data_IF_350873837976
#
_entry.id   IF_350873837976
#
_cell.length_a   1.000
_cell.length_b   1.000
_cell.length_c   1.000
_cell.angle_alpha   90.00
_cell.angle_beta   90.00
_cell.angle_gamma   90.00
#
_symmetry.space_group_name_H-M   'P 1'
#
loop_
_entity.id
_entity.type
_entity.pdbx_description
1 polymer ?
#
# COMPACT_ATOMS: atom_id res chain seq x y z
N UNK A 1 -77.85 -6.39 -4.04
CA UNK A 1 -78.04 -6.14 -5.86
C UNK A 1 -76.90 -5.03 -6.15
N UNK A 2 -75.65 -5.97 -6.86
CA UNK A 2 -74.78 -5.38 -7.85
C UNK A 2 -74.97 -3.64 -8.21
N UNK A 3 -73.88 -3.27 -8.91
CA UNK A 3 -72.76 -3.08 -9.43
C UNK A 3 -72.05 -1.98 -9.67
N UNK A 4 -70.57 -1.60 -9.03
CA UNK A 4 -69.97 -1.22 -10.58
C UNK A 4 -68.88 -0.15 -10.36
N UNK A 5 -67.72 -0.42 -9.92
CA UNK A 5 -66.05 -0.01 -10.37
C UNK A 5 -66.19 1.15 -11.81
N UNK A 6 -65.30 1.59 -11.36
CA UNK A 6 -64.52 2.08 -12.14
C UNK A 6 -63.07 3.10 -11.61
N UNK A 7 -62.41 2.80 -12.10
CA UNK A 7 -60.24 3.44 -11.86
C UNK A 7 -60.53 4.42 -12.30
N UNK A 8 -59.54 5.74 -11.00
CA UNK A 8 -57.93 6.40 -12.05
C UNK A 8 -57.21 6.64 -10.88
N UNK A 9 -56.35 6.02 -10.16
CA UNK A 9 -55.01 6.30 -10.91
C UNK A 9 -54.42 7.89 -10.61
N UNK A 10 -54.12 8.02 -9.76
CA UNK A 10 -53.11 9.43 -9.23
C UNK A 10 -51.74 8.73 -8.25
N UNK A 11 -50.63 8.46 -9.30
CA UNK A 11 -49.69 8.21 -8.32
C UNK A 11 -49.26 9.48 -7.81
N UNK A 12 -48.27 8.85 -6.72
CA UNK A 12 -47.69 9.08 -5.58
C UNK A 12 -46.11 9.32 -6.08
N UNK A 13 -45.19 10.52 -6.20
CA UNK A 13 -44.14 9.95 -6.57
C UNK A 13 -43.34 10.14 -5.79
N UNK A 14 -42.53 8.55 -5.68
CA UNK A 14 -41.99 7.56 -4.90
C UNK A 14 -40.69 8.80 -4.57
N UNK A 15 -39.66 9.02 -3.61
CA UNK A 15 -38.47 9.16 -2.90
C UNK A 15 -37.62 8.22 -3.70
N UNK A 16 -36.79 9.56 -4.71
CA UNK A 16 -36.17 9.23 -5.00
C UNK A 16 -34.69 9.31 -4.04
N UNK A 17 -34.12 8.87 -3.30
CA UNK A 17 -33.14 8.95 -2.46
C UNK A 17 -31.62 9.49 -3.42
N UNK A 18 -31.38 10.78 -2.66
CA UNK A 18 -29.84 11.17 -3.03
C UNK A 18 -29.02 10.18 -2.91
N UNK A 19 -28.79 9.10 -3.88
CA UNK A 19 -27.33 8.71 -4.02
C UNK A 19 -26.57 10.00 -4.73
N UNK A 20 -26.16 10.92 -3.59
CA UNK A 20 -24.75 12.19 -4.04
C UNK A 20 -23.88 11.26 -4.32
N UNK A 21 -23.25 11.47 -5.86
CA UNK A 21 -22.07 11.16 -6.77
C UNK A 21 -21.16 10.86 -6.19
N UNK A 22 -20.57 10.23 -4.93
CA UNK A 22 -19.22 9.94 -4.02
C UNK A 22 -18.06 10.12 -5.12
N UNK A 23 -18.34 9.39 -6.43
CA UNK A 23 -16.88 9.86 -7.38
C UNK A 23 -16.85 11.12 -7.70
N UNK A 24 -18.26 12.18 -8.03
CA UNK A 24 -17.55 13.48 -8.07
C UNK A 24 -16.87 14.33 -6.64
N UNK A 25 -17.40 14.08 -5.83
CA UNK A 25 -16.74 14.24 -4.58
C UNK A 25 -15.47 14.01 -4.11
N UNK A 26 -15.03 12.69 -5.10
CA UNK A 26 -13.78 12.33 -4.72
C UNK A 26 -12.72 13.05 -5.27
N UNK A 27 -13.34 13.25 -6.56
CA UNK A 27 -12.77 14.31 -8.04
C UNK A 27 -11.97 15.49 -7.21
N UNK A 28 -13.35 15.89 -6.77
CA UNK A 28 -13.34 17.50 -6.21
C UNK A 28 -12.32 17.48 -5.38
N UNK A 29 -11.70 16.96 -4.53
CA UNK A 29 -11.37 16.51 -3.44
C UNK A 29 -9.36 16.42 -3.49
N UNK A 30 -9.60 15.90 -4.34
CA UNK A 30 -8.39 14.87 -5.25
C UNK A 30 -8.00 16.78 -5.94
N UNK A 31 -9.00 17.26 -6.88
CA UNK A 31 -8.34 18.53 -7.48
C UNK A 31 -7.90 19.38 -6.30
N UNK A 32 -8.93 20.11 -5.25
CA UNK A 32 -8.41 20.68 -4.68
C UNK A 32 -7.12 20.12 -3.48
N UNK A 33 -6.76 18.98 -3.26
CA UNK A 33 -5.53 18.60 -2.82
C UNK A 33 -4.47 19.07 -3.82
N UNK A 34 -4.39 18.94 -4.81
CA UNK A 34 -3.48 19.04 -5.53
C UNK A 34 -3.68 20.58 -6.28
N UNK A 35 -4.31 21.58 -6.06
CA UNK A 35 -4.16 22.81 -6.09
C UNK A 35 -3.75 23.21 -4.71
N UNK A 36 -3.91 23.18 -4.02
CA UNK A 36 -3.02 23.26 -2.47
C UNK A 36 -1.58 22.48 -1.96
N UNK A 37 -1.47 21.86 -2.67
CA UNK A 37 0.07 20.97 -2.86
C UNK A 37 0.67 21.72 -3.37
N UNK A 38 0.36 22.40 -4.77
CA UNK A 38 0.70 23.34 -5.77
C UNK A 38 1.11 24.71 -5.13
N UNK A 39 -0.03 25.54 -4.42
CA UNK A 39 0.27 26.55 -3.63
C UNK A 39 1.55 26.25 -2.69
N UNK A 40 1.95 24.82 -1.72
CA UNK A 40 2.20 24.41 -0.88
C UNK A 40 3.72 25.37 -1.55
N UNK A 41 4.63 24.60 -2.79
CA UNK A 41 5.24 24.92 -3.28
C UNK A 41 5.46 25.96 -3.74
N UNK A 42 4.50 27.03 -4.13
CA UNK A 42 4.60 28.35 -4.57
C UNK A 42 5.14 28.82 -3.19
N UNK A 43 4.77 28.79 -1.74
CA UNK A 43 4.66 29.42 -0.68
C UNK A 43 6.23 28.98 0.03
N UNK A 44 6.56 27.68 -0.27
CA UNK A 44 8.28 27.17 0.34
C UNK A 44 9.10 28.13 -0.26
N UNK A 45 8.66 28.45 -1.93
CA UNK A 45 9.88 29.43 -2.95
C UNK A 45 10.10 30.56 -2.30
N UNK A 46 8.82 31.06 -2.07
CA UNK A 46 8.56 32.65 -1.58
C UNK A 46 9.80 32.62 0.09
N UNK A 47 9.30 31.34 0.86
CA UNK A 47 9.90 31.64 2.25
C UNK A 47 11.65 31.12 1.96
N UNK A 48 11.93 30.34 1.32
CA UNK A 48 13.03 30.29 0.30
C UNK A 48 13.95 31.71 0.35
N UNK A 49 13.33 32.68 -0.69
CA UNK A 49 13.56 33.71 -1.17
C UNK A 49 14.03 34.24 0.56
N UNK A 50 12.84 34.35 1.13
CA UNK A 50 13.49 35.04 2.36
C UNK A 50 14.25 34.22 3.48
N UNK A 51 14.54 33.66 3.13
CA UNK A 51 15.70 32.95 3.77
C UNK A 51 16.96 33.39 3.12
N UNK A 52 16.86 33.07 1.89
CA UNK A 52 17.97 33.78 1.22
C UNK A 52 18.65 35.38 1.41
N UNK A 53 17.52 36.00 1.34
CA UNK A 53 17.70 37.65 1.84
C UNK A 53 18.09 37.51 2.82
N UNK A 54 17.31 36.71 4.10
CA UNK A 54 17.66 36.93 5.71
C UNK A 54 19.61 36.60 5.31
N UNK A 55 20.09 35.35 4.89
CA UNK A 55 21.40 35.53 5.22
C UNK A 55 22.88 36.54 4.55
N UNK A 56 21.64 37.66 3.41
CA UNK A 56 22.75 38.64 3.10
C UNK A 56 22.55 39.94 4.24
N UNK A 57 21.82 39.96 4.87
CA UNK A 57 21.57 40.49 6.17
C UNK A 57 22.29 40.65 7.37
N UNK A 58 23.04 41.45 7.69
CA UNK A 58 24.05 41.21 8.98
C UNK A 58 22.98 41.41 10.12
N UNK A 59 23.49 40.66 11.27
CA UNK A 59 23.07 40.65 12.71
C UNK A 59 22.50 42.41 13.21
N UNK A 60 21.89 42.70 13.93
CA UNK A 60 21.46 44.02 14.59
C UNK A 60 20.91 44.75 13.43
N UNK A 61 20.29 44.09 12.32
CA UNK A 61 19.97 45.31 11.61
C UNK A 61 17.96 45.23 11.65
N UNK A 62 17.40 46.42 11.83
CA UNK A 62 16.03 46.17 12.12
C UNK A 62 15.19 45.50 10.84
N UNK A 63 15.73 45.69 9.59
CA UNK A 63 14.73 45.43 8.73
C UNK A 63 15.31 43.50 8.69
N UNK A 64 16.05 43.45 9.51
CA UNK A 64 16.55 41.51 10.18
C UNK A 64 15.09 40.92 10.35
N UNK A 65 14.83 41.96 11.35
CA UNK A 65 13.65 41.51 12.28
C UNK A 65 12.29 41.45 11.79
N UNK A 66 12.22 42.16 10.80
CA UNK A 66 11.09 41.85 10.13
C UNK A 66 10.75 41.01 8.67
N UNK A 67 12.25 40.63 8.26
CA UNK A 67 12.24 39.13 7.58
C UNK A 67 12.11 38.19 8.48
N UNK A 68 12.78 38.17 9.53
CA UNK A 68 12.55 36.90 10.34
C UNK A 68 10.77 36.87 10.75
N UNK A 69 10.31 37.78 10.91
CA UNK A 69 8.89 37.71 10.90
C UNK A 69 7.71 37.73 9.64
N UNK A 70 8.30 37.97 8.67
CA UNK A 70 7.81 37.20 7.67
C UNK A 70 7.83 35.90 6.92
N UNK A 71 9.36 35.08 7.48
CA UNK A 71 9.66 33.91 7.15
C UNK A 71 8.70 32.72 8.02
N UNK A 72 8.32 33.15 9.40
CA UNK A 72 7.62 32.95 10.41
C UNK A 72 6.30 33.09 9.92
N UNK A 73 5.99 33.66 8.99
CA UNK A 73 4.76 33.92 8.75
C UNK A 73 4.26 32.77 7.77
N UNK A 74 5.41 33.03 6.67
CA UNK A 74 5.74 32.19 5.75
C UNK A 74 5.64 30.66 5.77
N UNK A 75 6.62 30.02 7.11
CA UNK A 75 6.50 28.73 7.62
C UNK A 75 4.93 28.41 8.34
N UNK A 76 4.58 29.30 8.74
CA UNK A 76 2.91 28.81 9.08
C UNK A 76 1.86 28.65 8.38
N UNK A 77 2.15 29.69 7.09
CA UNK A 77 1.01 29.38 6.26
C UNK A 77 1.37 28.07 5.30
N UNK A 78 2.86 27.58 5.12
CA UNK A 78 3.18 26.37 4.67
C UNK A 78 2.24 24.86 5.53
N UNK A 79 2.55 25.50 7.31
CA UNK A 79 1.88 24.34 8.27
C UNK A 79 0.53 24.55 7.67
N UNK A 80 -0.67 25.70 8.44
CA UNK A 80 -1.75 25.25 7.60
C UNK A 80 -2.27 24.43 6.20
N UNK A 81 -1.68 24.97 5.41
CA UNK A 81 -1.70 24.61 4.15
C UNK A 81 -1.44 22.63 3.98
N UNK A 82 -0.57 22.38 4.60
CA UNK A 82 -0.02 20.21 4.93
C UNK A 82 -1.23 19.66 5.57
N UNK A 83 -1.75 20.75 6.82
CA UNK A 83 -2.78 20.63 7.60
C UNK A 83 -4.45 19.87 7.01
N UNK A 84 -4.30 21.63 5.96
CA UNK A 84 -5.67 21.08 4.93
C UNK A 84 -5.79 20.00 4.20
N UNK A 85 -4.16 19.80 2.91
CA UNK A 85 -3.88 18.73 2.55
C UNK A 85 -3.82 17.13 3.34
N UNK A 86 -3.59 17.17 4.30
CA UNK A 86 -3.71 15.98 5.01
C UNK A 86 -4.77 15.52 5.42
N UNK A 87 -5.81 16.45 5.58
CA UNK A 87 -7.26 16.44 6.20
C UNK A 87 -7.81 15.91 5.23
N UNK A 88 -7.63 16.23 3.75
CA UNK A 88 -7.90 16.04 2.49
C UNK A 88 -7.53 14.48 2.19
N UNK A 89 -6.27 14.07 2.19
CA UNK A 89 -6.08 13.09 1.95
C UNK A 89 -6.91 11.60 2.62
N UNK A 90 -6.87 11.99 4.42
CA UNK A 90 -7.29 11.30 5.09
C UNK A 90 -8.81 10.97 4.91
N UNK A 91 -9.47 12.22 4.18
CA UNK A 91 -10.75 11.84 3.82
C UNK A 91 -11.02 11.12 2.12
N UNK A 92 -9.96 11.26 1.63
CA UNK A 92 -9.70 10.28 0.23
C UNK A 92 -9.56 8.96 0.68
N UNK A 93 -9.24 8.82 1.79
CA UNK A 93 -8.36 7.53 2.04
C UNK A 93 -9.66 7.03 2.82
N UNK A 94 -10.62 7.12 3.92
CA UNK A 94 -11.85 6.84 3.93
C UNK A 94 -13.13 6.59 3.24
N UNK A 95 -12.96 7.56 2.34
CA UNK A 95 -14.03 7.21 1.00
C UNK A 95 -13.98 6.09 0.47
N UNK A 96 -12.30 6.08 0.36
CA UNK A 96 -11.54 4.30 -0.61
C UNK A 96 -11.98 2.99 0.28
N UNK A 97 -11.44 3.32 1.49
CA UNK A 97 -12.05 2.23 2.38
C UNK A 97 -13.86 1.94 2.86
N UNK A 98 -14.56 3.07 2.50
CA UNK A 98 -16.21 3.23 2.44
C UNK A 98 -16.46 2.46 1.25
N UNK A 99 -16.33 2.29 0.09
CA UNK A 99 -16.29 1.77 -1.12
C UNK A 99 -15.89 0.01 -1.01
N UNK A 100 -14.95 -0.30 0.02
CA UNK A 100 -14.64 -1.57 0.33
C UNK A 100 -15.97 -2.48 1.20
N UNK A 101 -16.76 -1.34 1.96
CA UNK A 101 -17.96 -2.07 2.63
C UNK A 101 -19.28 -1.93 2.24
N UNK A 102 -19.25 -1.22 1.03
CA UNK A 102 -20.83 -0.92 0.20
C UNK A 102 -21.08 -2.26 -0.42
N UNK A 103 -20.21 -2.99 -1.36
CA UNK A 103 -20.45 -4.13 -1.81
C UNK A 103 -20.93 -5.39 -1.04
N UNK A 104 -21.37 -5.59 -0.21
CA UNK A 104 -21.53 -6.44 0.91
C UNK A 104 -23.45 -6.58 0.64
N UNK A 105 -24.48 -6.08 -0.09
CA UNK A 105 -25.63 -6.46 0.05
C UNK A 105 -26.15 -6.28 -1.60
N UNK A 106 -25.54 -7.17 -2.28
CA UNK A 106 -26.91 -8.06 -3.10
C UNK A 106 -26.38 -9.31 -3.58
N UNK A 107 -27.52 -10.41 -3.38
CA UNK A 107 -27.15 -11.74 -4.03
C UNK A 107 -25.80 -12.92 -4.62
N UNK A 108 -25.73 -14.33 -3.55
CA UNK A 108 -24.88 -15.07 -4.34
C UNK A 108 -25.16 -16.32 -3.59
N UNK A 109 -26.26 -16.59 -3.15
CA UNK A 109 -26.90 -17.83 -2.54
C UNK A 109 -26.06 -19.35 -3.32
N UNK A 110 -25.73 -20.17 -3.00
CA UNK A 110 -25.33 -21.67 -3.06
C UNK A 110 -24.43 -21.90 -4.67
N UNK A 111 -23.39 -22.82 -4.06
CA UNK A 111 -23.56 -23.91 -4.50
C UNK A 111 -22.44 -24.95 -3.60
N UNK A 112 -22.02 -25.20 -2.16
CA UNK A 112 -21.28 -26.11 -2.36
C UNK A 112 -21.62 -27.45 -3.26
N UNK A 113 -20.03 -27.39 -3.63
CA UNK A 113 -19.58 -29.04 -4.60
C UNK A 113 -18.61 -29.38 -4.09
N UNK A 114 -18.24 -30.17 -3.59
CA UNK A 114 -17.03 -30.88 -3.22
C UNK A 114 -16.76 -31.74 -4.67
N UNK A 115 -15.79 -31.73 -5.24
CA UNK A 115 -14.83 -32.09 -6.42
C UNK A 115 -13.85 -32.95 -5.62
N UNK A 116 -13.76 -34.50 -5.95
CA UNK A 116 -12.48 -35.26 -5.64
C UNK A 116 -11.58 -34.98 -7.11
N UNK A 117 -10.25 -35.45 -6.92
CA UNK A 117 -9.21 -35.94 -7.73
C UNK A 117 -9.43 -36.33 -8.99
N UNK A 118 -9.34 -35.17 -10.55
CA UNK A 118 -8.67 -35.92 -11.55
C UNK A 118 -7.36 -35.49 -12.26
N UNK A 119 -6.47 -35.31 -12.42
CA UNK A 119 -5.20 -34.88 -12.63
C UNK A 119 -5.04 -33.93 -14.10
N UNK A 120 -4.38 -33.06 -14.01
CA UNK A 120 -4.31 -32.08 -15.51
C UNK A 120 -2.24 -31.92 -14.81
N UNK A 121 -1.82 -32.79 -15.55
CA UNK A 121 -0.61 -32.94 -16.01
C UNK A 121 -0.12 -31.41 -16.59
N UNK A 122 0.53 -30.48 -16.01
CA UNK A 122 1.17 -29.21 -17.30
C UNK A 122 2.51 -28.97 -16.60
N UNK A 123 3.21 -29.58 -17.04
CA UNK A 123 4.65 -29.76 -16.82
C UNK A 123 4.91 -28.04 -18.05
N UNK A 124 4.99 -26.99 -16.79
CA UNK A 124 5.25 -25.60 -17.32
C UNK A 124 6.26 -25.05 -15.83
N UNK A 125 7.27 -25.64 -15.52
CA UNK A 125 8.34 -25.24 -14.74
C UNK A 125 9.31 -24.28 -14.94
N UNK A 126 8.84 -23.03 -15.49
CA UNK A 126 9.11 -22.37 -16.19
C UNK A 126 9.68 -21.44 -14.59
N UNK A 127 10.66 -21.96 -13.78
CA UNK A 127 11.02 -21.59 -12.60
C UNK A 127 10.96 -20.09 -12.57
N UNK A 128 9.91 -19.52 -11.83
CA UNK A 128 9.34 -18.40 -11.93
C UNK A 128 11.07 -18.14 -11.23
N UNK A 129 12.29 -16.77 -11.94
CA UNK A 129 13.34 -16.53 -11.81
C UNK A 129 13.26 -15.98 -10.38
N UNK A 130 13.98 -16.15 -9.60
CA UNK A 130 14.23 -15.88 -8.40
C UNK A 130 14.55 -14.19 -8.38
N UNK A 131 13.82 -13.18 -8.56
CA UNK A 131 14.17 -12.04 -8.91
C UNK A 131 15.82 -11.55 -9.32
N UNK A 132 15.53 -10.78 -10.55
CA UNK A 132 16.19 -10.50 -11.46
C UNK A 132 17.69 -9.53 -11.30
N UNK A 133 17.93 -9.16 -9.66
CA UNK A 133 19.06 -8.34 -8.97
C UNK A 133 20.31 -9.40 -8.27
N UNK A 134 19.93 -10.21 -7.85
CA UNK A 134 20.99 -11.10 -6.98
C UNK A 134 22.30 -11.00 -7.75
N UNK A 135 23.37 -10.95 -7.29
CA UNK A 135 24.22 -11.06 -8.32
C UNK A 135 24.30 -12.34 -9.11
N UNK A 136 25.86 -12.42 -10.37
CA UNK A 136 26.34 -13.69 -10.23
C UNK A 136 25.85 -14.69 -10.24
N UNK A 137 26.45 -14.75 -8.71
CA UNK A 137 26.50 -15.78 -7.23
C UNK A 137 24.99 -16.07 -6.73
N UNK A 138 23.90 -15.14 -7.18
CA UNK A 138 22.98 -15.32 -6.35
C UNK A 138 22.88 -14.50 -4.62
N UNK A 139 23.82 -13.32 -4.50
CA UNK A 139 23.82 -12.86 -3.53
C UNK A 139 22.73 -11.55 -3.26
N UNK A 140 22.28 -11.17 -2.74
CA UNK A 140 21.29 -9.55 -2.49
C UNK A 140 22.54 -8.86 -2.02
N UNK A 141 22.85 -7.57 -3.26
CA UNK A 141 23.24 -6.58 -2.74
C UNK A 141 22.91 -5.82 -1.35
N UNK A 142 23.93 -5.09 -1.01
CA UNK A 142 23.28 -3.99 0.34
C UNK A 142 22.29 -2.62 -0.16
N UNK A 143 21.64 -2.17 0.37
CA UNK A 143 20.88 -1.56 0.22
C UNK A 143 19.21 -2.15 -0.53
N UNK A 144 19.24 -3.45 -0.78
CA UNK A 144 18.09 -3.55 -1.18
C UNK A 144 16.97 -4.12 -0.14
N UNK A 145 15.79 -4.46 -0.57
CA UNK A 145 14.55 -4.27 0.11
C UNK A 145 14.82 -5.99 0.34
N UNK A 146 14.21 -6.73 1.23
CA UNK A 146 13.84 -7.72 1.91
C UNK A 146 12.80 -8.31 2.50
N UNK A 147 11.70 -9.40 2.36
CA UNK A 147 11.41 -10.17 2.86
C UNK A 147 12.29 -11.29 4.11
N UNK A 148 12.62 -10.74 5.75
CA UNK A 148 13.60 -11.34 6.35
C UNK A 148 12.91 -11.81 7.59
N UNK A 149 12.96 -13.38 7.95
CA UNK A 149 12.20 -14.52 8.52
C UNK A 149 12.96 -14.28 9.84
N UNK A 150 12.56 -13.44 10.86
CA UNK A 150 12.78 -13.72 12.13
C UNK A 150 13.45 -14.68 12.94
N UNK A 151 14.13 -14.58 14.03
CA UNK A 151 14.81 -16.16 14.35
C UNK A 151 13.58 -16.38 15.46
N UNK A 152 13.25 -17.62 15.81
CA UNK A 152 12.38 -17.53 16.87
C UNK A 152 12.75 -17.58 18.08
N UNK A 153 12.30 -16.72 18.74
CA UNK A 153 12.71 -16.20 20.45
C UNK A 153 11.78 -16.86 21.26
N UNK A 154 12.15 -16.99 22.64
CA UNK A 154 11.15 -18.38 23.56
C UNK A 154 9.50 -17.23 23.83
N UNK A 155 9.70 -16.21 23.45
CA UNK A 155 8.37 -14.85 23.70
C UNK A 155 7.62 -14.55 22.03
N UNK A 156 8.27 -14.81 21.02
CA UNK A 156 8.17 -13.97 19.95
C UNK A 156 7.73 -15.34 18.76
N UNK A 157 6.69 -15.42 18.35
CA UNK A 157 6.74 -16.36 16.94
C UNK A 157 7.98 -15.83 15.94
N UNK A 158 8.26 -16.80 14.83
CA UNK A 158 8.17 -16.24 13.52
C UNK A 158 7.67 -16.02 12.75
N UNK A 159 8.38 -14.45 12.41
CA UNK A 159 7.30 -13.85 11.75
C UNK A 159 8.49 -12.89 10.35
N UNK A 160 7.81 -13.16 9.25
CA UNK A 160 8.08 -12.56 8.30
C UNK A 160 7.78 -10.86 8.35
N UNK A 161 8.98 -9.91 8.05
CA UNK A 161 9.69 -8.61 8.30
C UNK A 161 9.81 -7.81 7.08
N UNK A 162 9.53 -6.45 6.51
CA UNK A 162 10.27 -6.21 5.47
C UNK A 162 11.65 -5.33 6.03
N UNK A 163 13.01 -5.75 5.73
CA UNK A 163 13.70 -5.44 6.08
C UNK A 163 15.02 -4.55 4.71
N UNK A 164 16.18 -3.92 5.13
CA UNK A 164 17.11 -3.66 4.16
C UNK A 164 18.55 -4.50 4.50
N UNK A 165 18.88 -5.10 3.47
CA UNK A 165 20.30 -5.59 3.53
C UNK A 165 21.39 -4.69 4.30
N UNK A 166 22.17 -4.73 5.19
CA UNK A 166 23.01 -4.10 5.40
C UNK A 166 24.57 -4.69 4.39
N UNK A 167 24.55 -5.99 5.06
CA UNK A 167 25.87 -6.75 4.70
C UNK A 167 25.47 -8.33 4.43
N UNK A 168 26.64 -8.72 4.03
CA UNK A 168 26.31 -10.26 3.71
C UNK A 168 28.18 -10.48 3.90
N UNK A 169 27.55 -11.82 5.24
CA UNK A 169 29.19 -12.80 5.36
C UNK A 169 29.41 -13.77 4.34
N UNK A 170 30.08 -13.59 3.40
CA UNK A 170 30.44 -15.00 2.73
C UNK A 170 30.93 -16.47 3.27
N UNK A 171 31.65 -16.04 4.50
CA UNK A 171 32.25 -17.13 5.11
C UNK A 171 30.99 -18.16 6.01
N UNK A 172 30.01 -17.07 6.11
CA UNK A 172 28.81 -18.05 7.45
C UNK A 172 27.75 -18.19 6.54
N UNK A 173 27.83 -17.26 5.43
CA UNK A 173 26.27 -17.37 4.63
C UNK A 173 25.36 -16.98 5.23
N UNK A 174 25.24 -15.75 5.87
CA UNK A 174 24.93 -14.58 6.51
C UNK A 174 24.61 -13.35 5.94
N UNK A 175 23.44 -13.09 5.89
CA UNK A 175 23.26 -11.76 5.95
C UNK A 175 22.75 -10.94 7.14
N UNK A 176 23.14 -9.79 7.40
CA UNK A 176 22.71 -8.91 8.06
C UNK A 176 22.33 -7.99 7.42
N UNK A 177 20.65 -7.69 8.28
CA UNK A 177 19.71 -7.19 7.79
C UNK A 177 19.05 -6.17 8.80
N UNK A 178 18.50 -5.24 8.42
CA UNK A 178 17.87 -3.95 9.34
C UNK A 178 16.26 -3.96 9.46
N UNK A 179 15.47 -3.72 10.13
CA UNK A 179 14.09 -3.90 10.35
C UNK A 179 13.52 -2.69 9.87
N UNK A 180 13.02 -2.31 8.85
CA UNK A 180 11.82 -1.08 8.33
C UNK A 180 11.61 -0.70 9.13
N UNK A 181 10.80 -1.04 10.56
CA UNK A 181 10.48 -0.82 11.84
C UNK A 181 10.86 -0.31 12.60
N UNK A 182 10.95 1.18 13.63
CA UNK A 182 11.85 1.35 14.10
C UNK A 182 10.91 1.49 15.65
N UNK A 183 11.40 0.98 16.44
CA UNK A 183 10.97 0.64 18.04
C UNK A 183 10.68 2.35 18.33
N UNK A 184 9.87 2.81 19.86
CA UNK A 184 9.31 3.50 20.38
C UNK A 184 10.38 4.83 20.57
N UNK A 185 11.75 4.46 20.03
CA UNK A 185 13.18 5.38 20.42
C UNK A 185 13.45 5.35 18.80
N UNK A 186 13.08 5.14 17.97
CA UNK A 186 13.63 5.41 16.79
C UNK A 186 15.03 4.67 16.18
N UNK A 187 14.40 3.60 17.14
CA UNK A 187 16.09 2.54 16.90
C UNK A 187 15.48 1.42 16.01
N UNK A 188 16.41 1.68 14.67
CA UNK A 188 15.61 -0.17 14.30
C UNK A 188 16.42 -0.91 14.70
N UNK A 189 16.17 -2.01 14.49
CA UNK A 189 16.76 -3.69 14.97
C UNK A 189 17.61 -4.62 13.84
N UNK A 190 18.54 -5.11 14.63
CA UNK A 190 19.60 -5.72 13.17
C UNK A 190 19.58 -6.75 13.29
N UNK A 191 19.56 -7.86 12.56
CA UNK A 191 18.90 -9.48 12.75
C UNK A 191 20.08 -10.14 11.79
N UNK A 192 20.92 -11.11 12.18
CA UNK A 192 21.95 -11.98 11.66
C UNK A 192 21.19 -13.40 11.16
N UNK A 193 20.50 -13.11 10.39
CA UNK A 193 20.21 -14.57 9.24
C UNK A 193 20.63 -15.08 8.01
N UNK A 194 20.19 -16.34 7.79
CA UNK A 194 21.17 -17.53 7.04
C UNK A 194 20.20 -16.56 5.40
N UNK A 195 20.92 -17.63 4.82
CA UNK A 195 20.45 -16.97 3.16
C UNK A 195 19.03 -17.30 3.09
N UNK A 196 18.79 -18.82 3.48
CA UNK A 196 17.51 -18.91 3.71
C UNK A 196 16.05 -18.40 4.27
N UNK A 197 16.21 -17.58 4.82
CA UNK A 197 15.18 -16.69 5.72
C UNK A 197 15.55 -15.38 4.96
N UNK A 198 15.92 -14.96 3.97
CA UNK A 198 16.16 -13.57 3.26
C UNK A 198 15.13 -13.71 1.48
N UNK A 199 14.35 -13.49 1.81
CA UNK A 199 13.89 -13.02 0.19
C UNK A 199 14.02 -12.10 -0.61
N UNK A 200 14.69 -11.65 -1.87
CA UNK A 200 14.67 -10.45 -2.00
C UNK A 200 13.76 -9.88 -2.76
N UNK A 201 13.16 -8.33 -2.32
CA UNK A 201 11.75 -8.19 -2.79
C UNK A 201 12.12 -7.12 -4.66
N UNK A 202 11.68 -8.08 -5.39
CA UNK A 202 11.99 -6.66 -6.52
C UNK A 202 12.00 -5.14 -6.29
N UNK A 203 12.84 -4.37 -7.33
CA UNK A 203 12.84 -3.21 -7.42
C UNK A 203 11.41 -2.61 -8.37
N UNK A 204 11.20 -1.42 -7.78
CA UNK A 204 10.20 -0.76 -8.99
C UNK A 204 10.28 -0.82 -10.20
N UNK A 205 11.39 -1.16 -10.63
CA UNK A 205 11.85 -1.31 -12.11
C UNK A 205 11.72 -2.66 -12.91
N UNK A 206 11.83 -3.32 -11.73
CA UNK A 206 12.23 -4.91 -12.64
C UNK A 206 10.40 -5.57 -12.82
N UNK A 207 10.59 -6.52 -14.06
CA UNK A 207 9.50 -7.12 -14.37
C UNK A 207 9.17 -8.20 -13.22
N UNK A 208 7.94 -8.11 -12.88
CA UNK A 208 7.49 -9.03 -12.12
C UNK A 208 6.83 -9.75 -12.51
N UNK A 209 6.89 -11.07 -12.66
CA UNK A 209 6.22 -12.30 -13.00
C UNK A 209 4.99 -12.42 -11.89
N UNK A 210 3.61 -12.42 -12.76
CA UNK A 210 2.42 -12.37 -11.98
C UNK A 210 2.27 -14.19 -11.44
N UNK A 211 1.66 -14.07 -9.88
CA UNK A 211 1.23 -15.80 -9.84
C UNK A 211 0.32 -15.94 -9.74
N UNK A 212 -0.67 -16.84 -10.27
CA UNK A 212 -2.06 -17.02 -10.66
C UNK A 212 -3.05 -17.51 -9.68
N UNK A 213 -4.35 -16.85 -9.69
CA UNK A 213 -5.12 -16.88 -8.58
C UNK A 213 -4.86 -18.64 -8.41
N UNK A 214 -5.41 -18.81 -7.19
CA UNK A 214 -5.37 -20.20 -6.21
C UNK A 214 -3.88 -20.35 -5.73
N UNK A 215 -2.50 -19.32 -6.28
CA UNK A 215 -1.42 -19.50 -6.04
C UNK A 215 -1.24 -19.51 -4.52
N UNK A 216 -0.32 -20.00 -3.35
CA UNK A 216 -0.08 -19.21 -1.65
C UNK A 216 1.30 -18.65 -2.23
N UNK A 217 0.82 -17.71 -1.30
CA UNK A 217 1.96 -16.21 -1.75
C UNK A 217 2.58 -15.81 0.15
N UNK A 218 3.56 -15.22 0.15
CA UNK A 218 3.91 -14.44 1.39
C UNK A 218 3.84 -12.96 0.51
N UNK A 219 2.82 -12.52 1.37
CA UNK A 219 2.33 -11.04 1.00
C UNK A 219 2.81 -9.95 2.51
N UNK A 220 2.91 -8.83 1.90
CA UNK A 220 2.73 -7.45 3.11
C UNK A 220 1.44 -7.53 3.53
N UNK A 221 1.21 -7.36 4.95
CA UNK A 221 -0.19 -6.75 5.59
C UNK A 221 -0.37 -5.42 5.53
N UNK A 222 -1.63 -5.02 4.72
CA UNK A 222 -1.90 -3.63 5.12
C UNK A 222 -1.34 -2.67 5.91
N UNK A 223 -0.82 -1.65 6.00
CA UNK A 223 0.09 -0.49 6.78
C UNK A 223 0.76 -1.48 8.30
N UNK A 224 0.99 -2.32 7.84
CA UNK A 224 2.39 -2.76 8.20
C UNK A 224 3.24 -3.13 7.78
N UNK A 225 4.11 -3.48 8.20
CA UNK A 225 6.12 -3.94 7.87
C UNK A 225 6.09 -5.62 7.50
N UNK A 226 5.00 -6.19 8.04
CA UNK A 226 4.77 -7.64 8.12
C UNK A 226 4.58 -8.30 6.62
N UNK A 227 4.81 -9.52 6.70
CA UNK A 227 4.76 -10.54 5.29
C UNK A 227 3.92 -11.69 5.81
N UNK A 228 2.56 -11.85 4.85
CA UNK A 228 1.90 -13.27 6.00
C UNK A 228 1.11 -14.07 4.91
N UNK A 229 1.13 -15.47 5.45
CA UNK A 229 0.47 -16.28 4.29
C UNK A 229 -0.56 -15.70 3.92
N UNK A 230 -0.87 -15.66 2.14
CA UNK A 230 -2.17 -15.58 1.75
C UNK A 230 -2.32 -16.64 0.11
N UNK A 231 -3.17 -16.25 -0.22
CA UNK A 231 -3.86 -17.11 -1.40
C UNK A 231 -4.17 -16.09 -2.37
N UNK A 232 -3.74 -16.11 -3.87
CA UNK A 232 -4.43 -14.99 -4.69
C UNK A 232 -5.25 -15.29 -5.40
N UNK A 233 -6.26 -13.84 -4.75
CA UNK A 233 -7.96 -14.60 -5.52
C UNK A 233 -7.67 -14.55 -6.93
N UNK A 234 -7.22 -13.04 -7.13
CA UNK A 234 -7.13 -12.23 -8.86
C UNK A 234 -5.42 -11.82 -8.62
N UNK A 235 -4.62 -12.16 -9.69
CA UNK A 235 -3.95 -11.55 -10.89
C UNK A 235 -4.19 -10.06 -11.42
N UNK A 236 -2.90 -9.41 -11.22
CA UNK A 236 -3.50 -7.73 -11.51
C UNK A 236 -3.24 -7.87 -13.31
N UNK A 237 -3.04 -8.36 -13.91
CA UNK A 237 -3.28 -8.82 -15.02
C UNK A 237 -5.03 -9.26 -15.48
N UNK A 238 -5.27 -9.32 -14.63
CA UNK A 238 -7.14 -9.57 -14.60
C UNK A 238 -7.88 -9.48 -14.05
N UNK A 239 -7.31 -8.21 -13.32
CA UNK A 239 -8.40 -6.88 -12.43
C UNK A 239 -9.21 -5.90 -13.33
N UNK A 240 -10.07 -5.68 -13.37
CA UNK A 240 -11.19 -4.75 -14.52
C UNK A 240 -10.55 -3.22 -14.19
N UNK A 241 -9.47 -2.89 -13.01
CA UNK A 241 -9.41 -1.89 -12.87
C UNK A 241 -8.06 -1.69 -13.64
N UNK A 242 -8.43 -1.42 -14.66
CA UNK A 242 -6.97 -0.97 -15.88
C UNK A 242 -6.64 0.70 -16.00
N UNK A 243 -7.64 1.45 -14.97
CA UNK A 243 -7.42 3.05 -15.42
C UNK A 243 -6.72 3.48 -14.31
N UNK A 244 -6.63 2.44 -13.03
CA UNK A 244 -5.66 3.25 -11.66
C UNK A 244 -4.22 2.62 -12.21
N UNK A 245 -3.24 3.29 -12.62
CA UNK A 245 -2.18 3.03 -13.28
C UNK A 245 -1.20 2.39 -12.29
N UNK A 246 -1.74 1.61 -11.80
CA UNK A 246 -0.86 0.55 -10.44
C UNK A 246 -1.59 -0.52 -10.29
N UNK A 247 -1.88 -1.86 -11.02
CA UNK A 247 -2.19 -2.84 -10.82
C UNK A 247 -1.78 -3.65 -10.15
N UNK A 248 -2.91 -3.76 -9.22
CA UNK A 248 -3.06 -4.77 -7.45
C UNK A 248 -3.31 -6.07 -7.94
N UNK A 249 -2.63 -6.68 -7.12
CA UNK A 249 -3.43 -8.26 -6.93
C UNK A 249 -4.53 -8.24 -5.56
N UNK A 250 -5.61 -8.93 -5.79
CA UNK A 250 -6.60 -9.65 -4.86
C UNK A 250 -6.38 -10.69 -4.16
N UNK A 251 -6.17 -10.80 -2.78
CA UNK A 251 -5.84 -11.68 -2.00
C UNK A 251 -6.28 -12.15 -1.06
N UNK A 252 -6.23 -13.42 -0.25
CA UNK A 252 -7.11 -13.44 1.38
C UNK A 252 -5.82 -14.39 1.80
N UNK A 253 -5.50 -13.60 2.88
CA UNK A 253 -4.86 -13.97 3.80
C UNK A 253 -5.42 -14.98 4.93
N UNK A 254 -5.01 -15.84 5.52
CA UNK A 254 -4.77 -17.17 6.24
C UNK A 254 -5.87 -16.97 7.78
N UNK A 255 -5.34 -15.30 8.15
CA UNK A 255 -6.16 -15.30 9.55
C UNK A 255 -7.34 -14.83 9.42
N UNK A 256 -7.62 -13.62 8.33
CA UNK A 256 -8.30 -12.78 7.90
C UNK A 256 -9.54 -13.05 7.84
N UNK A 257 -10.55 -14.48 8.01
CA UNK A 257 -11.51 -14.80 8.00
C UNK A 257 -11.79 -14.98 6.59
N UNK A 258 -11.27 -14.76 5.83
CA UNK A 258 -11.65 -14.98 4.17
C UNK A 258 -12.00 -13.28 3.54
N UNK A 259 -11.50 -12.35 4.09
CA UNK A 259 -11.61 -11.41 3.89
C UNK A 259 -10.28 -10.82 2.71
N UNK A 260 -11.20 -9.93 1.63
CA UNK A 260 -10.60 -9.97 0.25
C UNK A 260 -9.42 -8.74 0.34
N UNK A 261 -8.51 -9.13 0.47
CA UNK A 261 -7.38 -7.49 0.31
C UNK A 261 -6.72 -7.15 -0.96
N UNK A 262 -6.34 -5.99 -1.00
CA UNK A 262 -5.35 -5.79 -2.11
C UNK A 262 -3.63 -5.45 -2.08
N UNK A 263 -2.92 -5.86 -2.83
CA UNK A 263 -1.43 -5.84 -2.41
C UNK A 263 -0.80 -5.64 -3.92
N UNK A 264 0.25 -4.38 -3.97
CA UNK A 264 1.18 -4.26 -4.64
C UNK A 264 1.88 -5.63 -5.33
N UNK A 265 2.33 -5.68 -6.70
CA UNK A 265 2.85 -6.66 -6.93
C UNK A 265 4.32 -7.16 -6.47
N UNK A 266 4.94 -6.31 -6.47
CA UNK A 266 6.33 -5.99 -5.67
C UNK A 266 6.05 -6.73 -3.97
N UNK A 267 5.51 -6.50 -3.42
CA UNK A 267 5.13 -7.14 -2.23
C UNK A 267 4.26 -8.19 -1.78
N UNK A 268 3.91 -9.20 -2.82
CA UNK A 268 3.26 -10.15 -3.41
C UNK A 268 4.74 -11.26 -3.35
N UNK A 269 4.90 -11.83 -2.78
CA UNK A 269 6.38 -13.10 -2.91
C UNK A 269 5.89 -14.33 -3.46
N UNK A 270 6.55 -15.52 -3.26
CA UNK A 270 6.35 -17.23 -3.68
C UNK A 270 6.58 -17.49 -2.52
N UNK A 271 6.10 -18.64 -1.59
CA UNK A 271 6.11 -18.77 -0.46
C UNK A 271 7.48 -20.06 -0.39
N UNK A 272 8.32 -19.73 0.57
CA UNK A 272 9.66 -20.22 1.04
C UNK A 272 9.16 -21.86 1.03
N UNK A 273 10.17 -22.47 0.61
CA UNK A 273 9.92 -23.94 0.62
C UNK A 273 10.86 -24.60 1.66
N UNK A 274 9.96 -24.12 2.92
CA UNK A 274 10.34 -24.92 4.12
C UNK A 274 10.61 -26.24 4.13
N UNK A 275 12.46 -27.10 4.50
CA UNK A 275 12.47 -27.84 4.26
C UNK A 275 13.01 -28.41 6.03
#
# INVERSE_FOLDING_TARGET
MDRKNQRAAGAVPAVSALAGDDSQDEAVIWKRTLADLQRLSEVMEAGEAITIALDKVPEGRPNRSTLCQEAAEKAREEQEIIQVALENIKHLMVLRDGDLANDSTAEGKRKKRKIEAEGLNNNNNKKIRRYSAADSNGIIPDGHQVAARTPKDKNKQEEWILAKVLSYTADKNKYMVEDDEADEYGKKMTYSLSARSVIMIPDDQDEILEFPAGHTVLALYPSTTCFYKAVVVQPPSKSKEKDSGNPLYRIKFDDDEGIERTAPPRMVLDMPKLK
#
